data_IF_036484658294
#
_entry.id   IF_036484658294
#
_cell.length_a   1.000
_cell.length_b   1.000
_cell.length_c   1.000
_cell.angle_alpha   90.00
_cell.angle_beta   90.00
_cell.angle_gamma   90.00
#
_symmetry.space_group_name_H-M   'P 1'
#
loop_
_entity.id
_entity.type
_entity.pdbx_description
1 polymer ?
#
# COMPACT_ATOMS: atom_id res chain seq x y z
N UNK A 1 -10.49 -13.46 -19.87
CA UNK A 1 -9.44 -12.15 -19.71
C UNK A 1 -8.34 -12.49 -19.24
N UNK A 2 -7.17 -12.30 -19.68
CA UNK A 2 -5.53 -13.02 -18.89
C UNK A 2 -5.81 -12.00 -17.65
N UNK A 3 -5.34 -12.78 -16.68
CA UNK A 3 -5.12 -12.80 -15.55
C UNK A 3 -4.15 -11.36 -14.87
N UNK A 4 -3.31 -10.97 -15.46
CA UNK A 4 -2.82 -9.91 -15.07
C UNK A 4 -3.41 -8.61 -15.35
N UNK A 5 -4.27 -8.41 -16.58
CA UNK A 5 -4.81 -7.39 -17.11
C UNK A 5 -6.29 -7.20 -16.06
N UNK A 6 -6.45 -8.21 -15.47
CA UNK A 6 -7.44 -8.16 -14.32
C UNK A 6 -6.87 -7.82 -12.69
N UNK A 7 -5.84 -8.09 -12.57
CA UNK A 7 -5.11 -7.19 -11.69
C UNK A 7 -4.85 -5.93 -11.80
N UNK A 8 -4.45 -5.45 -12.84
CA UNK A 8 -4.00 -4.16 -13.27
C UNK A 8 -5.44 -2.83 -13.40
N UNK A 9 -6.36 -3.87 -13.83
CA UNK A 9 -7.85 -2.63 -13.74
C UNK A 9 -8.50 -2.91 -11.86
N UNK A 10 -8.22 -4.00 -11.17
CA UNK A 10 -8.38 -4.16 -10.14
C UNK A 10 -7.50 -3.32 -9.38
N UNK A 11 -6.31 -2.68 -9.74
CA UNK A 11 -5.34 -1.61 -9.23
C UNK A 11 -5.51 -0.17 -9.83
N UNK A 12 -6.66 -0.06 -10.86
CA UNK A 12 -6.37 1.21 -11.54
C UNK A 12 -8.20 1.47 -10.44
N UNK A 13 -9.25 0.60 -10.17
CA UNK A 13 -10.55 0.94 -9.84
C UNK A 13 -10.05 1.06 -8.18
N UNK A 14 -9.20 0.28 -7.66
CA UNK A 14 -8.67 0.78 -6.30
C UNK A 14 -8.48 2.31 -6.35
N UNK A 15 -7.30 2.85 -6.92
CA UNK A 15 -7.07 4.29 -6.69
C UNK A 15 -8.10 5.15 -7.31
N UNK A 16 -9.04 4.81 -8.02
CA UNK A 16 -10.46 5.68 -8.52
C UNK A 16 -10.45 5.97 -7.47
N UNK A 17 -11.39 4.67 -6.53
CA UNK A 17 -12.16 4.75 -4.99
C UNK A 17 -11.02 5.26 -4.18
N UNK A 18 -10.06 5.57 -4.11
CA UNK A 18 -9.21 6.29 -3.08
C UNK A 18 -9.86 7.56 -3.06
N UNK A 19 -9.28 7.77 -4.81
CA UNK A 19 -9.05 9.44 -4.71
C UNK A 19 -10.23 9.92 -5.14
N UNK A 20 -11.46 9.30 -5.13
CA UNK A 20 -13.04 9.65 -4.36
C UNK A 20 -13.45 10.01 -3.50
N UNK A 21 -12.77 8.57 -2.21
CA UNK A 21 -12.76 9.28 -1.00
C UNK A 21 -12.21 10.03 -0.53
N UNK A 22 -10.67 10.83 -1.02
CA UNK A 22 -9.68 11.44 -0.44
C UNK A 22 -10.24 12.86 -1.24
N UNK A 23 -11.25 12.77 -2.15
CA UNK A 23 -11.65 14.21 -2.48
C UNK A 23 -12.98 14.51 -2.03
N UNK A 24 -13.69 13.53 -1.32
CA UNK A 24 -14.83 13.66 -0.33
C UNK A 24 -14.28 14.60 1.24
N UNK A 25 -13.15 14.33 1.48
CA UNK A 25 -12.28 15.09 2.17
C UNK A 25 -11.21 16.48 2.04
N UNK A 26 -11.51 16.71 1.02
CA UNK A 26 -11.01 18.36 0.90
C UNK A 26 -9.67 17.71 0.40
N UNK A 27 -9.17 16.63 0.30
CA UNK A 27 -7.55 15.84 -0.31
C UNK A 27 -6.93 16.70 -1.41
N UNK A 28 -6.22 17.54 -1.52
CA UNK A 28 -5.67 17.79 -2.59
C UNK A 28 -4.80 16.51 -3.77
N UNK A 29 -4.91 16.93 -5.07
CA UNK A 29 -4.64 15.50 -5.98
C UNK A 29 -2.85 15.32 -5.01
N UNK A 30 -2.42 16.11 -5.28
CA UNK A 30 -1.38 15.90 -4.10
C UNK A 30 -0.88 14.73 -3.14
N UNK A 31 -2.16 15.15 -2.45
CA UNK A 31 -1.95 13.97 -0.99
C UNK A 31 -2.00 12.50 -1.79
N UNK A 32 -3.57 12.54 -2.60
CA UNK A 32 -3.62 11.09 -3.77
C UNK A 32 -2.56 10.83 -3.81
N UNK A 33 -1.70 11.62 -4.85
CA UNK A 33 -0.18 10.91 -5.53
C UNK A 33 0.55 10.57 -4.69
N UNK A 34 1.02 11.33 -3.33
CA UNK A 34 1.51 11.16 -2.46
C UNK A 34 1.67 9.44 -1.66
N UNK A 35 0.28 9.43 -1.45
CA UNK A 35 -0.26 8.24 -0.75
C UNK A 35 -0.17 6.82 -1.67
N UNK A 36 -0.27 6.95 -3.05
CA UNK A 36 -0.16 6.02 -3.93
C UNK A 36 1.16 5.46 -4.29
N UNK A 37 2.25 6.54 -4.30
CA UNK A 37 4.01 6.34 -4.20
C UNK A 37 4.59 6.16 -2.87
N UNK A 38 3.77 6.56 -1.54
CA UNK A 38 4.30 5.85 -0.63
C UNK A 38 3.37 4.11 -0.40
N UNK A 39 2.79 3.78 -0.92
CA UNK A 39 2.07 2.02 -1.00
C UNK A 39 2.60 1.88 -1.56
N UNK A 40 3.47 2.79 -2.62
CA UNK A 40 3.93 2.07 -4.18
C UNK A 40 5.58 1.28 -3.00
N UNK A 41 6.51 2.28 -2.39
CA UNK A 41 7.71 2.27 -2.45
C UNK A 41 7.15 1.36 -0.63
N UNK A 42 6.46 1.55 -0.60
CA UNK A 42 6.02 0.47 0.87
C UNK A 42 5.69 -0.76 0.69
N UNK A 43 4.96 -1.41 -0.10
CA UNK A 43 4.86 -2.37 -0.90
C UNK A 43 6.27 -3.09 -0.95
N UNK A 44 6.94 -2.14 -1.70
CA UNK A 44 8.74 -2.65 -2.28
C UNK A 44 9.31 -2.97 -1.29
N UNK A 45 9.31 -2.00 -0.22
CA UNK A 45 9.76 -2.41 0.67
C UNK A 45 9.56 -3.56 1.52
N UNK A 46 8.05 -3.23 1.60
CA UNK A 46 7.83 -5.42 2.31
C UNK A 46 8.63 -6.32 1.79
N UNK A 47 8.00 -6.11 0.22
CA UNK A 47 8.79 -7.49 -0.67
C UNK A 47 10.34 -7.37 -0.28
N UNK A 48 11.16 -6.33 -0.05
CA UNK A 48 12.44 -6.73 0.21
C UNK A 48 12.81 -7.23 1.78
N UNK A 49 12.28 -6.59 2.48
CA UNK A 49 12.09 -6.95 4.27
C UNK A 49 11.70 -8.59 3.96
N UNK A 50 10.80 -9.12 3.22
CA UNK A 50 10.35 -10.67 3.23
C UNK A 50 11.02 -11.74 2.45
N UNK A 51 12.33 -11.07 2.21
CA UNK A 51 13.84 -11.77 1.69
C UNK A 51 14.76 -12.11 2.94
N UNK A 52 14.55 -12.01 3.78
CA UNK A 52 14.89 -11.74 4.99
C UNK A 52 14.86 -13.27 5.95
N UNK A 53 15.39 -14.45 6.21
CA UNK A 53 14.75 -15.50 6.47
C UNK A 53 13.88 -15.25 7.90
N UNK A 54 13.07 -15.44 8.15
CA UNK A 54 12.05 -15.19 9.76
C UNK A 54 11.22 -13.88 9.55
N UNK A 55 11.16 -13.31 8.41
CA UNK A 55 10.44 -11.95 8.14
C UNK A 55 9.04 -12.59 7.55
N UNK A 56 8.06 -12.32 8.03
CA UNK A 56 6.70 -12.80 7.33
C UNK A 56 5.88 -12.00 6.61
N UNK A 57 5.84 -10.38 6.20
CA UNK A 57 4.87 -9.69 6.59
C UNK A 57 4.04 -9.54 5.32
N UNK A 58 2.62 -9.70 5.63
CA UNK A 58 1.41 -10.21 4.62
C UNK A 58 1.18 -9.27 3.85
N UNK A 59 1.05 -8.95 2.02
CA UNK A 59 0.95 -8.71 1.42
C UNK A 59 -0.52 -7.81 1.04
N UNK A 60 -0.99 -7.66 2.00
CA UNK A 60 -2.44 -7.09 1.45
C UNK A 60 -2.84 -5.43 1.85
N UNK A 61 -4.20 -5.54 1.72
CA UNK A 61 -4.68 -4.49 1.91
C UNK A 61 -4.27 -3.59 2.31
N UNK A 62 -4.50 -3.86 4.01
CA UNK A 62 -4.47 -2.79 5.17
C UNK A 62 -2.82 -2.49 4.92
N UNK A 63 -1.55 -3.50 4.85
CA UNK A 63 -0.28 -2.99 4.88
C UNK A 63 0.28 -2.09 4.00
N UNK A 64 -0.82 -2.43 2.60
CA UNK A 64 -0.65 -1.22 1.48
C UNK A 64 -1.54 -0.06 2.14
N UNK A 65 -2.53 0.30 3.09
CA UNK A 65 -2.86 1.28 3.44
C UNK A 65 -2.07 2.21 4.70
N UNK A 66 -1.73 1.00 5.50
CA UNK A 66 -0.87 2.00 6.59
C UNK A 66 0.83 2.45 5.81
N UNK A 67 1.53 1.56 5.00
CA UNK A 67 2.16 2.23 3.83
C UNK A 67 2.10 3.60 3.32
N UNK A 68 0.51 3.79 2.11
CA UNK A 68 0.34 4.64 2.00
C UNK A 68 -0.06 5.78 2.83
N UNK A 69 -0.61 5.38 3.83
CA UNK A 69 -0.82 6.79 4.80
C UNK A 69 0.42 7.26 5.44
N UNK A 70 1.70 6.68 6.07
CA UNK A 70 2.43 6.93 6.90
C UNK A 70 3.73 6.59 5.64
N UNK A 71 4.12 6.21 4.34
CA UNK A 71 5.41 6.07 3.91
C UNK A 71 6.20 4.94 4.47
N UNK A 72 7.21 5.17 4.40
CA UNK A 72 8.52 4.13 5.13
C UNK A 72 8.14 3.76 6.55
N UNK A 73 7.86 5.33 7.69
CA UNK A 73 7.37 4.66 8.60
C UNK A 73 6.57 4.34 8.86
N UNK A 74 5.35 3.74 8.07
CA UNK A 74 4.39 3.06 8.01
C UNK A 74 5.13 1.96 7.79
N UNK A 75 5.85 1.55 7.32
CA UNK A 75 6.68 -0.05 6.80
C UNK A 75 7.12 -0.86 7.88
N UNK A 76 7.89 0.45 9.17
CA UNK A 76 8.53 -0.37 10.63
C UNK A 76 7.20 -0.65 11.36
N UNK A 77 6.03 0.43 11.19
CA UNK A 77 5.26 0.09 12.12
C UNK A 77 4.26 -1.48 11.61
N UNK A 78 4.31 -2.01 10.20
CA UNK A 78 3.99 -3.04 9.83
C UNK A 78 4.72 -4.08 10.13
N UNK A 79 6.29 -4.22 10.32
CA UNK A 79 7.15 -4.79 10.43
C UNK A 79 6.87 -5.41 12.18
N UNK A 80 6.80 -4.00 12.90
CA UNK A 80 6.54 -4.38 14.32
C UNK A 80 5.23 -5.22 14.38
N UNK A 81 4.26 -4.84 13.52
CA UNK A 81 3.16 -5.39 13.84
C UNK A 81 3.29 -7.57 13.50
N UNK A 82 4.03 -7.45 12.41
CA UNK A 82 4.33 -8.88 11.62
C UNK A 82 4.74 -10.05 12.93
N UNK A 83 5.52 -9.16 13.94
CA UNK A 83 5.98 -9.90 15.13
C UNK A 83 5.13 -10.54 15.84
N UNK A 84 3.71 -9.78 16.39
CA UNK A 84 2.63 -10.25 16.78
C UNK A 84 1.47 -11.13 16.26
N UNK A 85 1.44 -11.22 14.80
CA UNK A 85 0.31 -11.57 14.22
C UNK A 85 1.28 -13.11 13.64
#
# INVERSE_FOLDING_TARGET
MPEILQYILIGIAAVVVLAIVLKLFKFGFKTILKFVINAAIGIGAIFLLNLIPGVAIPVVWWTALITGIFGIPGVIVVLIISFFI
#
